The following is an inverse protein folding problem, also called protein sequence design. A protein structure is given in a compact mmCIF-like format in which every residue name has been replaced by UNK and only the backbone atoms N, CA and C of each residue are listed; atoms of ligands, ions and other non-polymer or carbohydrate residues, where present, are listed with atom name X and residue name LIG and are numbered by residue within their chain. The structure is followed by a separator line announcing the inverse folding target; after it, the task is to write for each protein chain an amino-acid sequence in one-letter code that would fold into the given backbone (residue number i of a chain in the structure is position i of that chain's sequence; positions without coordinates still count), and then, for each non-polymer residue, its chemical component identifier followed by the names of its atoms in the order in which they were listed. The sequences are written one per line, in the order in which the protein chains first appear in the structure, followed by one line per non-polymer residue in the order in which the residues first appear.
data_IF_784226185613
#
_entry.id   IF_784226185613
#
_cell.length_a   1.000
_cell.length_b   1.000
_cell.length_c   1.000
_cell.angle_alpha   90.00
_cell.angle_beta   90.00
_cell.angle_gamma   90.00
#
_symmetry.space_group_name_H-M   'P 1'
#
loop_
_entity.id
_entity.type
_entity.pdbx_description
1 polymer ?
#
# COMPACT_ATOMS: atom_id res chain seq x y z
N UNK A 1 4.06 -3.20 25.31
CA UNK A 1 3.05 -4.24 24.69
C UNK A 1 3.08 -3.24 22.76
N UNK A 2 3.99 -4.16 22.07
CA UNK A 2 3.89 -3.63 21.10
C UNK A 2 3.02 -3.98 20.17
N UNK A 3 2.42 -3.32 19.02
CA UNK A 3 1.04 -3.27 19.04
C UNK A 3 1.57 -4.45 17.19
N UNK A 4 0.12 -5.36 17.58
CA UNK A 4 -0.31 -6.76 17.23
C UNK A 4 -1.10 -6.34 15.98
N UNK A 5 -0.54 -5.47 15.30
CA UNK A 5 -1.98 -5.40 13.67
C UNK A 5 -1.33 -4.31 12.64
N UNK A 6 0.56 -4.63 12.77
CA UNK A 6 1.19 -4.83 11.51
C UNK A 6 1.38 -6.06 11.02
N UNK A 7 0.16 -6.57 9.99
CA UNK A 7 0.20 -7.15 9.22
C UNK A 7 0.98 -7.27 8.47
N UNK A 8 2.58 -7.39 8.80
CA UNK A 8 3.57 -7.01 7.94
C UNK A 8 3.04 -7.19 6.30
N UNK A 9 2.71 -6.31 5.37
CA UNK A 9 2.96 -7.12 3.60
C UNK A 9 4.18 -6.63 3.78
N UNK A 10 4.81 -7.93 4.24
CA UNK A 10 6.28 -8.71 3.85
C UNK A 10 6.31 -9.54 2.86
N UNK A 11 7.15 -8.23 1.50
CA UNK A 11 7.28 -8.24 0.34
C UNK A 11 8.35 -9.34 0.39
N UNK A 12 8.79 -10.47 -0.42
CA UNK A 12 9.95 -11.34 -0.16
C UNK A 12 10.02 -11.76 -1.88
N UNK A 13 11.49 -11.37 -1.96
CA UNK A 13 12.40 -12.01 -3.59
C UNK A 13 12.56 -12.86 -3.20
N UNK A 14 12.59 -14.34 -4.82
CA UNK A 14 13.45 -15.26 -4.33
C UNK A 14 14.31 -14.84 -5.84
N UNK A 15 15.23 -15.70 -5.83
CA UNK A 15 16.08 -16.05 -6.85
C UNK A 15 16.56 -17.05 -7.46
N UNK A 16 15.76 -17.44 -8.69
CA UNK A 16 16.22 -18.29 -9.23
C UNK A 16 17.22 -18.90 -10.60
N UNK A 17 17.31 -17.36 -11.04
CA UNK A 17 18.44 -16.78 -12.38
C UNK A 17 19.49 -17.24 -12.48
N UNK A 18 19.79 -17.43 -13.67
CA UNK A 18 21.07 -18.30 -14.12
C UNK A 18 22.36 -17.29 -13.46
N UNK A 19 22.28 -15.39 -13.60
CA UNK A 19 22.90 -14.69 -13.38
C UNK A 19 22.75 -13.85 -11.89
N UNK A 20 21.85 -14.32 -11.26
CA UNK A 20 21.45 -13.77 -9.85
C UNK A 20 21.03 -12.49 -9.74
N UNK A 21 20.24 -12.21 -8.31
CA UNK A 21 19.43 -11.32 -8.11
C UNK A 21 20.38 -10.34 -6.98
N UNK A 22 20.43 -8.97 -6.88
CA UNK A 22 21.44 -8.25 -6.03
C UNK A 22 20.20 -7.17 -5.27
N UNK A 23 20.44 -7.43 -3.92
CA UNK A 23 19.73 -6.38 -3.35
C UNK A 23 21.22 -5.76 -2.61
N UNK A 24 20.70 -4.35 -2.99
CA UNK A 24 22.12 -3.04 -2.81
C UNK A 24 21.28 -2.45 -1.82
N UNK A 25 21.88 -2.35 -0.33
CA UNK A 25 20.99 -1.81 0.67
C UNK A 25 21.67 -0.65 1.29
N UNK A 26 23.32 -0.01 0.60
CA UNK A 26 23.85 0.84 0.65
C UNK A 26 24.77 0.82 0.44
N UNK A 27 25.47 1.84 -0.75
CA UNK A 27 26.50 1.50 -2.01
C UNK A 27 27.34 0.76 -1.71
N UNK A 28 28.10 0.11 -0.58
CA UNK A 28 28.98 -0.67 -0.20
C UNK A 28 28.52 -1.97 0.23
N UNK A 29 27.45 -2.42 -0.27
CA UNK A 29 27.11 -3.87 0.05
C UNK A 29 26.29 -4.15 -0.64
N UNK A 30 26.20 -4.96 -1.77
CA UNK A 30 25.31 -6.06 -2.37
C UNK A 30 25.14 -7.75 -2.14
N UNK A 31 24.03 -7.66 -1.07
CA UNK A 31 24.19 -9.11 -0.95
C UNK A 31 23.23 -9.87 -2.38
N UNK A 32 23.77 -11.21 -2.89
CA UNK A 32 23.30 -12.25 -3.85
C UNK A 32 22.23 -13.01 -2.90
N UNK A 33 20.68 -12.34 -3.63
CA UNK A 33 19.64 -13.14 -3.08
C UNK A 33 20.09 -14.53 -2.83
N UNK A 34 20.66 -15.26 -3.69
CA UNK A 34 20.64 -16.66 -4.11
C UNK A 34 21.47 -17.29 -2.72
N UNK A 35 22.45 -16.43 -2.33
CA UNK A 35 23.08 -16.54 -0.89
C UNK A 35 22.24 -17.31 0.29
N UNK A 36 21.24 -16.23 0.30
CA UNK A 36 20.06 -16.65 1.54
C UNK A 36 19.39 -18.25 1.40
N UNK A 37 19.48 -18.69 2.72
CA UNK A 37 18.20 -20.08 2.52
C UNK A 37 16.97 -19.99 1.63
N UNK A 38 16.62 -20.67 1.36
CA UNK A 38 15.90 -21.22 -0.03
C UNK A 38 15.94 -20.00 -0.99
N UNK A 39 17.27 -19.61 -1.23
CA UNK A 39 17.38 -18.12 -2.13
C UNK A 39 16.48 -17.26 -2.16
N UNK A 40 15.77 -16.74 -1.11
CA UNK A 40 14.92 -15.97 -0.91
C UNK A 40 15.17 -15.19 0.40
N UNK A 41 14.77 -13.76 0.64
CA UNK A 41 14.72 -12.80 1.38
C UNK A 41 13.43 -11.94 1.24
N UNK A 42 13.40 -10.94 2.42
CA UNK A 42 12.59 -9.98 2.53
C UNK A 42 13.23 -8.74 2.15
N UNK A 43 11.90 -8.21 1.46
CA UNK A 43 12.54 -6.56 0.73
C UNK A 43 11.77 -5.72 1.86
N UNK A 44 13.04 -4.50 1.98
CA UNK A 44 12.67 -3.08 2.70
C UNK A 44 11.88 -1.83 2.24
N UNK A 45 11.74 -1.30 2.38
CA UNK A 45 11.31 0.27 1.79
C UNK A 45 12.55 1.08 1.27
N UNK A 46 12.94 0.89 -0.21
CA UNK A 46 14.32 1.67 -0.41
C UNK A 46 15.05 0.84 -0.75
N UNK A 47 15.42 -0.38 -0.63
CA UNK A 47 16.30 -1.51 -0.75
C UNK A 47 16.45 -1.21 -2.29
N UNK A 48 17.85 -1.49 -2.93
CA UNK A 48 17.89 -1.95 -4.24
C UNK A 48 17.98 -2.84 -4.91
N UNK A 49 17.47 -3.51 -6.36
CA UNK A 49 17.76 -4.18 -6.81
C UNK A 49 18.07 -4.21 -8.07
N UNK A 50 18.73 -5.05 -8.50
CA UNK A 50 19.62 -5.65 -9.77
C UNK A 50 19.66 -7.16 -10.27
N UNK A 51 18.88 -6.99 -11.54
CA UNK A 51 18.94 -8.23 -12.32
C UNK A 51 20.05 -8.83 -13.01
N UNK A 52 20.31 -10.00 -13.01
CA UNK A 52 21.68 -10.37 -14.10
C UNK A 52 23.05 -9.70 -14.35
N UNK A 53 23.37 -9.78 -15.33
CA UNK A 53 24.50 -8.97 -15.83
C UNK A 53 24.33 -7.63 -16.10
N UNK A 54 23.14 -7.00 -15.83
CA UNK A 54 22.70 -5.91 -16.69
C UNK A 54 22.95 -4.42 -15.49
N UNK A 55 22.91 -3.30 -15.60
CA UNK A 55 22.89 -2.14 -15.26
C UNK A 55 21.51 -1.37 -14.77
N UNK A 56 20.54 -2.37 -14.71
CA UNK A 56 18.38 -2.21 -14.25
C UNK A 56 18.79 -2.43 -12.79
N UNK A 57 19.12 -1.06 -11.99
CA UNK A 57 18.22 -0.58 -10.66
C UNK A 57 17.26 -0.16 -10.56
N UNK A 58 16.67 -1.10 -9.49
CA UNK A 58 15.26 -0.74 -9.69
C UNK A 58 14.82 -0.15 -7.75
N UNK A 59 14.15 0.59 -7.35
CA UNK A 59 13.89 0.73 -6.43
C UNK A 59 12.86 0.03 -5.76
N UNK A 60 12.87 -1.33 -4.45
CA UNK A 60 11.54 -1.08 -3.59
C UNK A 60 11.23 -0.26 -3.33
N UNK A 61 9.97 0.11 -3.39
CA UNK A 61 9.09 1.18 -2.55
C UNK A 61 7.70 0.95 -2.42
N UNK A 62 7.59 1.05 -1.06
CA UNK A 62 6.23 0.23 -0.22
C UNK A 62 5.10 1.89 -0.27
N UNK A 63 4.04 2.05 -0.53
CA UNK A 63 3.55 3.14 -0.55
C UNK A 63 1.87 2.69 -0.29
N UNK A 64 1.95 2.83 1.33
CA UNK A 64 0.63 2.53 1.86
C UNK A 64 -1.08 3.10 1.31
N UNK A 65 -1.88 2.28 0.90
CA UNK A 65 -3.19 2.64 0.82
C UNK A 65 -4.29 2.68 1.93
N UNK A 66 -3.74 3.42 2.61
CA UNK A 66 -5.22 3.27 3.52
C UNK A 66 -6.50 4.41 3.08
N UNK A 67 -7.52 4.00 3.41
CA UNK A 67 -8.86 3.99 3.06
C UNK A 67 -9.76 4.48 4.71
N UNK A 68 -10.40 5.54 4.71
CA UNK A 68 -11.14 6.19 5.90
C UNK A 68 -12.26 5.75 5.37
N UNK A 69 -13.15 5.28 5.87
CA UNK A 69 -14.50 5.01 5.23
C UNK A 69 -15.26 6.08 6.80
N UNK A 70 -15.82 7.25 5.53
CA UNK A 70 -17.67 7.78 6.19
C UNK A 70 -18.54 6.77 6.18
N UNK A 71 -19.19 6.30 7.17
CA UNK A 71 -20.63 6.04 6.99
C UNK A 71 -21.40 6.11 7.71
N UNK A 72 -22.31 5.86 7.96
CA UNK A 72 -23.89 6.13 8.94
C UNK A 72 -23.71 5.15 9.75
N UNK A 73 -23.49 3.85 9.60
CA UNK A 73 -23.29 2.76 10.20
C UNK A 73 -22.13 1.90 9.65
N UNK A 74 -21.45 1.31 10.94
CA UNK A 74 -19.91 0.25 10.73
C UNK A 74 -20.27 -1.05 9.84
N UNK A 75 -21.80 -1.64 10.66
CA UNK A 75 -22.29 -2.57 10.31
C UNK A 75 -22.69 -2.65 8.63
N UNK A 76 -23.25 -1.44 8.03
CA UNK A 76 -23.94 -1.29 6.21
C UNK A 76 -22.51 -1.46 5.60
N UNK A 77 -21.77 -1.59 6.45
CA UNK A 77 -20.24 -1.93 5.34
C UNK A 77 -20.75 -3.22 4.67
N UNK A 78 -20.81 -3.13 3.51
CA UNK A 78 -20.81 -4.50 2.47
C UNK A 78 -19.84 -5.19 2.92
N UNK A 79 -20.03 -6.30 3.28
CA UNK A 79 -18.64 -7.09 3.97
C UNK A 79 -17.62 -7.74 2.42
N UNK A 80 -18.09 -7.77 1.61
CA UNK A 80 -17.69 -8.24 0.28
C UNK A 80 -17.38 -6.73 -0.37
N UNK A 81 -17.06 -5.59 0.33
CA UNK A 81 -16.51 -4.62 -0.30
C UNK A 81 -15.20 -5.04 1.06
N UNK A 82 -15.19 -5.18 2.13
CA UNK A 82 -14.06 -4.98 3.25
C UNK A 82 -13.16 -6.08 2.63
N UNK A 83 -13.95 -7.48 2.44
CA UNK A 83 -13.04 -8.33 1.50
C UNK A 83 -12.18 -8.13 0.37
N UNK A 84 -12.89 -7.45 -0.26
CA UNK A 84 -11.84 -6.63 -1.52
C UNK A 84 -11.04 -5.82 -1.49
N UNK A 85 -11.66 -4.84 -0.46
CA UNK A 85 -10.37 -3.69 -0.49
C UNK A 85 -8.61 -4.51 0.37
N UNK A 86 -9.72 -5.02 1.43
CA UNK A 86 -8.13 -5.74 2.61
C UNK A 86 -7.19 -6.43 1.91
N UNK A 87 -7.30 -7.23 0.78
CA UNK A 87 -6.85 -7.26 -0.19
C UNK A 87 -5.54 -6.70 -1.02
N UNK A 88 -5.99 -5.36 -1.31
CA UNK A 88 -5.08 -4.38 -1.98
C UNK A 88 -4.71 -2.93 -0.58
N UNK A 89 -5.54 -2.82 0.07
CA UNK A 89 -5.40 -1.42 1.08
C UNK A 89 -5.51 -1.65 2.46
N UNK A 90 -5.16 -1.05 3.20
CA UNK A 90 -5.69 -1.03 4.88
C UNK A 90 -6.89 0.05 4.66
N UNK A 91 -8.06 -0.86 5.48
CA UNK A 91 -9.43 -0.18 5.90
C UNK A 91 -9.07 0.35 7.48
N UNK A 92 -9.78 1.96 7.56
CA UNK A 92 -10.22 2.31 8.89
C UNK A 92 -11.24 3.25 8.93
N UNK A 93 -11.91 2.78 10.10
CA UNK A 93 -13.23 3.36 10.26
C UNK A 93 -13.21 4.67 11.53
N UNK A 94 -11.65 4.83 11.88
CA UNK A 94 -10.94 6.30 12.36
C UNK A 94 -10.02 7.44 11.50
N UNK A 95 -10.43 8.39 11.66
CA UNK A 95 -9.79 9.61 10.37
C UNK A 95 -8.65 9.49 11.26
N UNK A 96 -7.38 9.42 10.14
CA UNK A 96 -6.32 10.37 10.38
C UNK A 96 -5.23 10.40 9.45
N UNK A 97 -4.19 11.36 9.66
CA UNK A 97 -2.88 12.25 8.64
C UNK A 97 -3.05 10.78 7.38
N UNK A 98 -2.38 9.67 8.28
CA UNK A 98 -2.16 8.44 7.05
C UNK A 98 -3.03 7.67 6.45
N UNK A 99 -4.24 8.30 6.43
CA UNK A 99 -5.24 7.70 5.38
C UNK A 99 -5.07 9.01 4.47
N UNK A 100 -5.27 7.88 2.92
CA UNK A 100 -4.56 8.66 2.35
C UNK A 100 -5.64 8.66 0.92
N UNK A 101 -7.26 8.41 1.12
CA UNK A 101 -8.53 8.66 0.51
C UNK A 101 -9.63 8.79 1.82
N UNK A 102 -10.96 8.88 1.19
CA UNK A 102 -11.64 8.98 2.17
C UNK A 102 -13.16 8.33 1.06
N UNK A 103 -13.79 7.02 1.45
CA UNK A 103 -14.74 6.62 0.70
C UNK A 103 -16.13 7.62 1.75
N UNK A 104 -16.84 7.84 0.65
CA UNK A 104 -18.38 8.68 1.48
C UNK A 104 -19.16 7.99 1.13
N UNK A 105 -20.18 7.42 2.03
CA UNK A 105 -21.89 7.35 1.57
C UNK A 105 -22.28 8.49 1.95
N UNK A 106 -22.95 8.51 0.74
CA UNK A 106 -23.41 9.40 -0.12
C UNK A 106 -24.90 9.93 1.15
N UNK A 107 -25.32 8.93 2.06
CA UNK A 107 -26.02 9.36 3.30
C UNK A 107 -25.93 9.93 4.18
N UNK A 108 -24.39 10.08 4.17
CA UNK A 108 -23.82 10.07 5.75
C UNK A 108 -24.01 11.89 5.87
N UNK A 109 -24.02 12.40 7.34
CA UNK A 109 -23.88 13.84 7.45
C UNK A 109 -22.73 14.35 7.72
N UNK A 110 -22.48 15.56 7.52
CA UNK A 110 -21.05 16.30 7.30
C UNK A 110 -20.33 16.40 8.74
N UNK A 111 -19.62 15.62 9.02
CA UNK A 111 -18.49 14.72 10.43
C UNK A 111 -17.32 15.58 10.40
N UNK A 112 -17.22 15.87 11.39
CA UNK A 112 -15.74 16.71 11.79
C UNK A 112 -14.88 15.58 10.66
N UNK A 113 -14.29 14.79 10.89
CA UNK A 113 -13.05 13.61 10.31
C UNK A 113 -13.58 14.17 8.79
N UNK A 114 -14.70 13.93 8.46
CA UNK A 114 -14.73 14.68 6.94
C UNK A 114 -14.74 16.14 6.35
N UNK A 115 -14.63 16.88 6.93
CA UNK A 115 -14.19 18.33 7.15
C UNK A 115 -12.84 18.15 7.07
N UNK A 116 -12.19 17.53 8.24
CA UNK A 116 -10.67 17.30 8.71
C UNK A 116 -10.00 16.99 7.45
N UNK A 117 -10.64 15.85 6.69
CA UNK A 117 -9.73 15.36 5.52
C UNK A 117 -10.10 16.50 4.43
N UNK A 118 -11.33 16.96 4.07
CA UNK A 118 -11.53 18.29 3.29
C UNK A 118 -10.39 19.08 3.21
N UNK A 119 -10.16 19.29 4.27
CA UNK A 119 -9.22 20.26 4.11
C UNK A 119 -7.18 19.73 4.03
N UNK A 120 -7.71 18.82 4.68
CA UNK A 120 -6.19 18.13 4.21
C UNK A 120 -6.19 17.68 2.86
N UNK A 121 -7.66 18.04 1.77
CA UNK A 121 -7.19 17.52 0.36
C UNK A 121 -7.34 16.20 -0.26
N UNK A 122 -7.86 15.66 0.84
CA UNK A 122 -7.56 13.94 1.09
C UNK A 122 -9.00 13.72 -0.53
N UNK A 123 -8.53 12.61 -1.25
CA UNK A 123 -9.00 12.29 -2.53
C UNK A 123 -10.68 11.79 -1.69
N UNK A 124 -11.38 12.20 -2.20
CA UNK A 124 -12.77 11.64 -1.82
C UNK A 124 -13.47 10.83 -2.69
N UNK A 125 -14.13 9.62 -2.46
CA UNK A 125 -14.17 8.30 -3.18
C UNK A 125 -15.94 7.81 -2.93
N UNK A 126 -16.95 7.98 -3.61
CA UNK A 126 -17.93 7.59 -3.43
C UNK A 126 -18.32 5.98 -3.47
N UNK A 127 -18.77 5.59 -2.13
CA UNK A 127 -18.80 4.06 -2.26
C UNK A 127 -19.32 3.02 -3.35
N UNK A 128 -20.25 3.83 -4.31
CA UNK A 128 -20.13 2.58 -5.43
C UNK A 128 -19.33 2.67 -6.30
N UNK A 129 -18.00 3.69 -6.50
CA UNK A 129 -16.80 3.69 -7.17
C UNK A 129 -15.57 2.93 -6.59
N UNK A 130 -15.94 2.06 -5.42
CA UNK A 130 -14.98 1.20 -4.96
C UNK A 130 -14.57 0.38 -5.65
N UNK A 131 -15.57 -0.04 -6.56
CA UNK A 131 -15.31 -1.13 -7.72
C UNK A 131 -14.51 -0.83 -8.44
N UNK A 132 -14.09 0.36 -8.63
CA UNK A 132 -13.28 1.05 -9.90
C UNK A 132 -11.99 1.07 -9.05
N UNK A 133 -11.96 1.27 -7.95
CA UNK A 133 -10.36 1.08 -7.70
C UNK A 133 -9.76 -0.46 -7.72
N UNK A 134 -10.41 -2.03 -8.34
CA UNK A 134 -10.15 -3.11 -8.80
C UNK A 134 -9.64 -2.63 -10.33
N UNK A 135 -10.19 -1.84 -10.96
CA UNK A 135 -10.03 -1.71 -12.11
C UNK A 135 -8.61 -0.36 -12.61
N UNK A 136 -8.40 0.27 -11.69
CA UNK A 136 -7.66 1.23 -11.59
C UNK A 136 -6.26 0.88 -10.47
N UNK A 137 -6.05 -0.32 -10.55
CA UNK A 137 -4.37 -1.00 -10.02
C UNK A 137 -3.37 0.48 -10.84
N UNK A 138 -3.30 1.04 -10.16
CA UNK A 138 -2.05 2.25 -10.05
C UNK A 138 -2.64 3.38 -10.52
N UNK A 139 -3.03 4.43 -10.63
CA UNK A 139 -2.69 5.94 -10.82
C UNK A 139 -3.56 6.81 -9.75
N UNK A 140 -2.69 7.26 -8.49
CA UNK A 140 -2.93 8.36 -7.90
C UNK A 140 -1.63 8.70 -7.48
N UNK A 141 -0.45 8.76 -8.21
CA UNK A 141 0.69 9.96 -8.28
C UNK A 141 -0.03 10.97 -8.14
N UNK A 142 0.38 11.53 -6.60
CA UNK A 142 0.12 13.56 -7.05
C UNK A 142 0.78 13.85 -8.44
N UNK A 143 0.27 14.87 -9.08
CA UNK A 143 0.90 15.77 -9.89
C UNK A 143 2.94 15.83 -9.75
N UNK A 144 3.40 15.07 -10.40
CA UNK A 144 4.81 16.08 -10.31
C UNK A 144 5.23 17.41 -11.35
N UNK A 145 4.78 18.28 -10.79
CA UNK A 145 5.68 19.49 -11.22
C UNK A 145 6.39 20.07 -10.71
#
# INVERSE_FOLDING_TARGET
MVDEMTQSCQVRIRDLSKYGTFINKNLSSNKKVHHFPNKQTSLEDGDLLSFGTGNATFRFSYVPLVLYICCAEASQMNHHLQDKVSSIARLTHVYSEDCTHVIVDQHVPLKRDLLDAIVAKKPLLPDYKISTLQMLGILVLPDVY
#
